data_IF_974447674906
#
_entry.id   IF_974447674906
#
_cell.length_a   1.000
_cell.length_b   1.000
_cell.length_c   1.000
_cell.angle_alpha   90.00
_cell.angle_beta   90.00
_cell.angle_gamma   90.00
#
_symmetry.space_group_name_H-M   'P 1'
#
loop_
_entity.id
_entity.type
_entity.pdbx_description
1 polymer ?
#
# COMPACT_ATOMS: atom_id res chain seq x y z
N UNK A 1 -5.35 0.70 29.64
CA UNK A 1 -4.73 0.05 28.62
C UNK A 1 -3.43 0.46 27.85
N UNK A 2 -2.21 0.71 28.89
CA UNK A 2 -1.20 1.10 28.15
C UNK A 2 -0.76 0.36 26.60
N UNK A 3 -0.60 0.76 25.74
CA UNK A 3 -0.21 -0.24 24.76
C UNK A 3 1.51 0.32 24.76
N UNK A 4 2.12 -1.32 25.05
CA UNK A 4 3.96 -0.81 24.48
C UNK A 4 4.41 -0.14 23.72
N UNK A 5 5.22 0.76 24.00
CA UNK A 5 5.47 1.47 22.47
C UNK A 5 6.39 1.05 21.73
N UNK A 6 6.52 -0.07 21.63
CA UNK A 6 6.98 -1.15 20.50
C UNK A 6 5.56 -1.73 19.93
N UNK A 7 4.54 -1.36 20.31
CA UNK A 7 3.51 -1.90 19.23
C UNK A 7 2.88 -0.81 18.65
N UNK A 8 2.82 0.49 19.07
CA UNK A 8 2.68 2.00 18.27
C UNK A 8 3.76 1.63 17.31
N UNK A 9 4.65 1.70 17.70
CA UNK A 9 6.04 1.95 16.69
C UNK A 9 5.80 0.77 14.96
N UNK A 10 5.64 -0.58 16.04
CA UNK A 10 5.43 -1.69 14.58
C UNK A 10 4.08 -1.62 13.95
N UNK A 11 3.17 -0.64 15.00
CA UNK A 11 2.12 -0.46 14.10
C UNK A 11 1.80 0.71 13.07
N UNK A 12 2.72 1.72 13.48
CA UNK A 12 3.27 3.17 12.38
C UNK A 12 4.33 2.70 11.28
N UNK A 13 5.17 1.47 11.84
CA UNK A 13 5.84 0.62 11.02
C UNK A 13 5.41 0.13 9.72
N UNK A 14 4.10 -0.71 9.93
CA UNK A 14 3.13 -1.54 8.91
C UNK A 14 2.04 -0.39 8.20
N UNK A 15 1.75 0.72 8.72
CA UNK A 15 1.12 2.16 7.94
C UNK A 15 2.54 2.20 6.99
N UNK A 16 3.44 2.94 7.15
CA UNK A 16 4.30 3.31 6.69
C UNK A 16 4.87 2.09 5.10
N UNK A 17 4.96 0.98 5.63
CA UNK A 17 5.28 0.20 4.66
C UNK A 17 4.05 0.18 3.63
N UNK A 18 2.81 0.26 4.58
CA UNK A 18 1.22 -0.05 3.63
C UNK A 18 1.34 1.07 2.36
N UNK A 19 2.01 2.72 2.57
CA UNK A 19 1.34 3.67 2.41
C UNK A 19 2.25 3.91 1.54
N UNK A 20 3.02 2.99 0.80
CA UNK A 20 4.06 2.87 -0.41
C UNK A 20 3.48 2.33 -2.00
N UNK A 21 2.25 2.24 -1.64
CA UNK A 21 1.74 2.06 -3.17
C UNK A 21 1.09 3.36 -3.62
N UNK A 22 1.94 4.37 -4.28
CA UNK A 22 1.48 5.30 -5.16
C UNK A 22 2.14 4.02 -6.20
N UNK A 23 0.79 4.22 -7.19
CA UNK A 23 1.26 3.87 -9.16
C UNK A 23 2.28 4.79 -9.25
N UNK A 24 3.92 4.94 -9.33
CA UNK A 24 4.20 5.48 -10.36
C UNK A 24 3.84 5.39 -11.56
N UNK A 25 3.37 6.49 -11.76
CA UNK A 25 3.17 6.55 -13.15
C UNK A 25 4.37 6.64 -13.93
N UNK A 26 4.56 5.44 -14.79
CA UNK A 26 5.87 6.16 -15.40
C UNK A 26 5.83 6.77 -16.12
N UNK A 27 6.57 7.91 -17.36
CA UNK A 27 6.38 8.74 -18.11
C UNK A 27 7.51 8.26 -19.36
N UNK A 28 7.14 8.27 -20.48
CA UNK A 28 7.98 8.16 -21.76
C UNK A 28 8.16 9.56 -21.76
N UNK A 29 9.48 9.96 -21.40
CA UNK A 29 9.57 11.08 -21.13
C UNK A 29 11.49 11.50 -21.80
N UNK A 30 11.92 12.40 -22.48
CA UNK A 30 12.98 12.91 -22.93
C UNK A 30 13.06 14.04 -23.56
N UNK A 31 14.07 14.78 -23.64
CA UNK A 31 14.29 16.37 -23.72
C UNK A 31 15.93 16.28 -24.34
N UNK A 32 16.10 16.36 -25.82
CA UNK A 32 17.07 16.70 -26.21
C UNK A 32 16.82 18.31 -26.98
N UNK A 33 17.69 18.69 -26.33
CA UNK A 33 17.97 20.61 -26.40
C UNK A 33 19.23 20.65 -27.52
N UNK A 34 19.83 19.72 -27.84
CA UNK A 34 20.76 19.39 -28.55
C UNK A 34 21.24 17.53 -28.21
N UNK A 35 21.25 16.94 -29.49
CA UNK A 35 21.62 15.52 -30.02
C UNK A 35 22.95 15.26 -29.51
N UNK A 36 22.74 13.89 -28.30
CA UNK A 36 24.44 13.46 -27.98
C UNK A 36 24.91 12.72 -29.35
N UNK A 37 26.47 12.17 -29.13
CA UNK A 37 26.85 11.75 -30.06
C UNK A 37 26.24 10.39 -30.59
N UNK A 38 26.18 9.94 -32.13
CA UNK A 38 25.65 8.53 -32.39
C UNK A 38 25.66 7.29 -31.58
N UNK A 39 26.89 7.74 -30.92
CA UNK A 39 27.43 6.21 -30.15
C UNK A 39 26.60 5.97 -28.94
N UNK A 40 26.03 6.92 -28.54
CA UNK A 40 25.45 7.33 -26.98
C UNK A 40 23.59 7.70 -27.49
N UNK A 41 23.26 7.92 -27.96
CA UNK A 41 21.41 8.45 -28.50
C UNK A 41 20.95 7.40 -28.19
N UNK A 42 19.96 7.48 -27.67
CA UNK A 42 18.77 6.52 -27.52
C UNK A 42 18.05 6.68 -29.07
N UNK A 43 19.02 6.21 -30.30
CA UNK A 43 17.92 6.76 -31.33
C UNK A 43 18.09 5.59 -32.53
N UNK A 44 17.02 4.92 -33.27
CA UNK A 44 17.17 3.91 -34.52
C UNK A 44 17.19 5.22 -35.40
N UNK A 45 18.24 5.17 -36.09
CA UNK A 45 18.75 5.79 -37.43
C UNK A 45 19.40 4.60 -38.47
N UNK A 46 18.83 5.10 -39.62
CA UNK A 46 19.58 4.46 -40.81
C UNK A 46 20.59 4.89 -41.51
N UNK A 47 21.61 4.12 -40.93
CA UNK A 47 23.22 4.36 -40.72
C UNK A 47 23.35 4.99 -42.28
N UNK A 48 22.84 4.85 -43.25
CA UNK A 48 23.49 5.04 -44.80
C UNK A 48 22.95 6.46 -45.16
N UNK A 49 21.27 6.91 -44.44
CA UNK A 49 20.65 8.01 -44.85
C UNK A 49 20.71 9.13 -43.44
N UNK A 50 20.23 8.82 -42.70
CA UNK A 50 20.08 9.43 -41.35
C UNK A 50 21.17 9.30 -40.45
N UNK A 51 21.62 10.38 -39.90
CA UNK A 51 22.83 10.05 -38.40
C UNK A 51 22.25 11.35 -37.64
N UNK A 52 23.37 11.25 -36.56
CA UNK A 52 23.35 12.75 -36.07
C UNK A 52 24.76 13.48 -35.77
N UNK A 53 24.87 14.92 -36.32
CA UNK A 53 25.91 15.31 -36.88
C UNK A 53 25.80 16.83 -36.07
N UNK A 54 26.76 17.22 -35.60
CA UNK A 54 26.73 18.88 -34.90
C UNK A 54 25.34 18.77 -34.04
N UNK A 55 24.91 17.51 -33.47
CA UNK A 55 24.05 18.28 -31.86
C UNK A 55 22.91 18.08 -33.08
N UNK A 56 22.92 17.82 -34.27
CA UNK A 56 21.54 17.93 -34.85
C UNK A 56 20.99 16.31 -35.38
N UNK A 57 19.47 16.04 -35.48
CA UNK A 57 19.33 14.84 -36.43
C UNK A 57 19.50 15.11 -38.12
N UNK A 58 20.25 14.74 -38.60
CA UNK A 58 19.99 14.21 -39.89
C UNK A 58 19.28 13.64 -40.78
N UNK A 59 18.17 13.67 -40.79
CA UNK A 59 16.76 13.36 -41.62
C UNK A 59 16.95 12.16 -42.73
N UNK A 60 17.78 13.38 -43.53
CA UNK A 60 17.70 12.68 -45.00
C UNK A 60 19.83 12.71 -44.56
N UNK A 61 20.62 12.35 -45.87
CA UNK A 61 21.76 12.52 -46.01
C UNK A 61 22.15 14.03 -45.96
N UNK A 62 23.39 14.55 -45.20
CA UNK A 62 23.46 15.77 -45.58
C UNK A 62 24.60 16.43 -46.73
N UNK A 63 25.17 17.48 -46.86
CA UNK A 63 26.04 18.09 -47.40
C UNK A 63 26.98 18.48 -47.14
N UNK A 64 27.93 16.85 -46.47
CA UNK A 64 29.66 17.13 -46.09
C UNK A 64 30.10 16.93 -47.39
N UNK A 65 30.39 16.96 -48.50
CA UNK A 65 30.55 16.97 -50.12
C UNK A 65 30.46 18.33 -50.84
N UNK A 66 30.89 18.44 -51.95
CA UNK A 66 30.58 19.64 -52.73
C UNK A 66 29.51 19.27 -53.66
N UNK A 67 29.60 17.79 -54.20
CA UNK A 67 28.53 17.08 -55.10
C UNK A 67 27.06 17.03 -54.56
N UNK A 68 26.52 17.28 -55.12
CA UNK A 68 24.94 17.43 -54.51
C UNK A 68 24.13 15.84 -55.10
N UNK A 69 24.71 14.56 -55.78
CA UNK A 69 24.52 13.58 -56.43
C UNK A 69 23.67 12.16 -55.34
N UNK A 70 24.97 12.54 -54.11
CA UNK A 70 24.71 11.71 -53.13
C UNK A 70 23.49 11.63 -52.33
N UNK A 71 22.81 13.09 -52.52
CA UNK A 71 21.26 13.52 -52.09
C UNK A 71 20.34 13.55 -52.69
N UNK A 72 20.44 13.25 -53.87
CA UNK A 72 19.17 12.61 -54.78
C UNK A 72 18.64 11.29 -54.71
N UNK A 73 17.28 11.77 -54.14
CA UNK A 73 16.14 10.70 -54.05
C UNK A 73 16.69 9.50 -52.80
N UNK A 74 16.23 10.07 -51.81
CA UNK A 74 17.17 9.70 -50.37
C UNK A 74 15.81 10.40 -49.68
N UNK A 75 15.88 9.01 -48.40
CA UNK A 75 14.78 9.10 -47.62
C UNK A 75 15.48 8.23 -46.16
N UNK A 76 15.07 9.14 -45.16
CA UNK A 76 15.47 8.25 -44.01
C UNK A 76 14.37 8.79 -42.56
N UNK A 77 14.67 7.80 -41.48
CA UNK A 77 14.05 8.12 -40.35
C UNK A 77 14.94 8.33 -39.07
N UNK A 78 14.85 9.10 -38.42
CA UNK A 78 15.26 8.84 -37.15
C UNK A 78 14.25 8.34 -36.10
N UNK A 79 14.00 7.90 -35.05
CA UNK A 79 13.66 7.39 -34.28
C UNK A 79 13.42 7.07 -32.75
N UNK A 80 12.89 7.90 -31.57
CA UNK A 80 13.67 7.06 -30.24
C UNK A 80 13.44 5.11 -30.35
N UNK A 81 14.34 5.37 -29.51
CA UNK A 81 14.70 3.54 -29.47
C UNK A 81 13.65 3.06 -28.70
N UNK A 82 13.24 3.39 -27.39
CA UNK A 82 12.21 2.67 -26.97
C UNK A 82 10.69 3.13 -27.27
N UNK A 83 10.15 2.22 -27.61
CA UNK A 83 8.89 2.26 -28.65
C UNK A 83 7.79 3.01 -26.83
N UNK A 84 7.06 3.86 -27.60
CA UNK A 84 5.47 4.76 -26.47
C UNK A 84 4.08 3.46 -27.18
N UNK A 85 3.75 3.53 -25.52
CA UNK A 85 2.66 3.03 -25.62
C UNK A 85 1.62 4.11 -25.55
N UNK A 86 0.71 3.79 -27.03
CA UNK A 86 -0.44 5.09 -27.08
C UNK A 86 -1.73 4.51 -26.51
N UNK A 87 -2.14 3.40 -26.12
CA UNK A 87 -3.42 2.81 -26.07
C UNK A 87 -2.72 1.17 -25.03
N UNK A 88 -3.97 0.66 -24.40
CA UNK A 88 -4.17 -0.62 -23.93
C UNK A 88 -5.46 -0.72 -24.07
N UNK A 89 -6.20 -2.15 -24.91
CA UNK A 89 -7.03 -2.80 -24.97
C UNK A 89 -7.55 -3.14 -23.73
N UNK A 90 -6.73 -3.70 -23.09
CA UNK A 90 -6.45 -4.75 -21.63
C UNK A 90 -7.53 -3.53 -20.26
N UNK A 91 -7.14 -2.16 -20.72
CA UNK A 91 -6.96 -1.35 -19.27
C UNK A 91 -8.41 -0.43 -19.80
N UNK A 92 -8.48 -0.29 -21.29
CA UNK A 92 -9.70 0.97 -21.83
C UNK A 92 -8.88 1.90 -21.50
N UNK A 93 -7.72 2.10 -22.03
CA UNK A 93 -7.24 4.01 -21.66
C UNK A 93 -6.22 4.35 -23.21
N UNK A 94 -6.28 5.45 -23.37
CA UNK A 94 -5.44 6.12 -24.35
C UNK A 94 -4.38 7.25 -24.05
N UNK A 95 -3.23 6.52 -24.10
CA UNK A 95 -2.42 7.87 -23.61
C UNK A 95 -2.52 9.07 -24.44
N UNK A 96 -2.17 10.69 -23.69
CA UNK A 96 -1.95 11.66 -24.29
C UNK A 96 -0.38 11.83 -24.20
N UNK A 97 0.17 12.87 -25.45
CA UNK A 97 1.41 13.02 -25.67
C UNK A 97 1.38 15.00 -26.04
N UNK A 98 2.66 15.13 -25.62
CA UNK A 98 3.11 16.51 -26.51
C UNK A 98 4.13 16.32 -26.77
N UNK A 99 4.78 17.04 -27.85
CA UNK A 99 6.58 17.01 -28.70
C UNK A 99 6.23 18.08 -29.00
N UNK A 100 7.79 18.51 -28.81
CA UNK A 100 7.87 19.68 -29.58
C UNK A 100 9.39 19.85 -29.96
N UNK A 101 9.69 20.39 -31.02
CA UNK A 101 10.83 20.00 -31.73
C UNK A 101 11.23 21.21 -32.81
N UNK A 102 12.36 21.08 -32.87
CA UNK A 102 12.84 22.42 -33.73
C UNK A 102 13.28 22.00 -35.17
N UNK A 103 12.63 22.59 -36.01
CA UNK A 103 12.95 22.00 -37.89
C UNK A 103 14.00 23.11 -38.19
N UNK A 104 14.75 22.12 -39.03
CA UNK A 104 16.00 23.14 -39.44
C UNK A 104 15.53 23.07 -41.27
N UNK A 105 15.09 23.48 -42.04
CA UNK A 105 15.04 23.13 -43.46
C UNK A 105 15.91 24.17 -43.97
N UNK A 106 16.74 23.52 -45.37
CA UNK A 106 17.57 24.38 -46.26
C UNK A 106 17.69 23.74 -47.55
N UNK A 107 16.75 24.59 -48.67
CA UNK A 107 17.21 24.68 -49.63
C UNK A 107 18.86 24.35 -50.35
N UNK A 108 19.04 23.50 -50.76
CA UNK A 108 20.55 23.37 -52.34
C UNK A 108 20.16 23.99 -53.47
N UNK A 109 18.61 23.63 -54.09
CA UNK A 109 18.16 23.36 -55.18
C UNK A 109 17.21 24.59 -55.37
N UNK A 110 17.02 25.17 -56.58
CA UNK A 110 15.48 25.96 -56.67
C UNK A 110 14.71 25.32 -57.79
N UNK A 111 13.88 25.14 -57.86
CA UNK A 111 12.96 24.69 -56.12
C UNK A 111 13.72 23.55 -55.67
N UNK A 112 13.52 23.57 -54.09
CA UNK A 112 13.87 22.56 -53.34
C UNK A 112 12.63 21.81 -52.99
N UNK A 113 13.07 20.61 -52.12
CA UNK A 113 11.78 19.76 -51.67
C UNK A 113 12.52 18.39 -50.80
N UNK A 114 12.09 17.37 -50.16
CA UNK A 114 10.18 17.36 -50.14
C UNK A 114 9.45 17.84 -48.93
N UNK A 115 10.38 17.84 -47.87
CA UNK A 115 10.01 17.95 -46.64
C UNK A 115 10.37 17.00 -45.67
N UNK A 116 9.94 17.18 -44.45
CA UNK A 116 10.08 16.38 -43.15
C UNK A 116 8.43 16.44 -42.49
N UNK A 117 8.50 15.35 -41.58
CA UNK A 117 7.13 14.35 -40.80
C UNK A 117 8.11 14.43 -39.49
N UNK A 118 6.94 14.62 -38.57
CA UNK A 118 6.96 13.46 -37.15
C UNK A 118 5.79 12.63 -37.36
N UNK A 119 6.29 11.30 -37.02
CA UNK A 119 5.74 10.13 -37.10
C UNK A 119 5.64 9.44 -36.35
N UNK A 120 4.30 8.67 -36.12
CA UNK A 120 4.24 7.62 -34.94
C UNK A 120 3.86 6.62 -35.76
N UNK A 121 4.59 5.12 -35.85
CA UNK A 121 4.95 4.29 -36.88
C UNK A 121 4.86 3.45 -35.76
N UNK A 122 3.95 1.69 -36.76
CA UNK A 122 4.31 0.49 -35.76
C UNK A 122 5.36 -0.15 -36.28
N UNK A 123 6.08 -0.06 -36.90
CA UNK A 123 7.35 -0.49 -37.66
C UNK A 123 8.52 0.73 -37.94
N UNK A 124 9.82 0.20 -37.49
CA UNK A 124 11.02 1.18 -37.56
C UNK A 124 11.59 1.57 -38.85
N UNK A 125 11.29 0.72 -39.60
CA UNK A 125 12.17 0.24 -40.49
C UNK A 125 11.29 1.26 -41.70
N UNK A 126 12.28 2.05 -42.81
CA UNK A 126 11.91 2.57 -43.86
C UNK A 126 11.57 2.14 -44.64
N UNK A 127 10.77 2.41 -45.63
CA UNK A 127 9.50 1.73 -46.73
C UNK A 127 10.88 2.16 -47.91
N UNK A 128 10.56 0.67 -48.25
CA UNK A 128 11.87 0.84 -49.45
C UNK A 128 11.67 1.95 -50.83
N UNK A 129 11.85 2.47 -51.81
CA UNK A 129 11.79 3.33 -52.70
C UNK A 129 10.83 4.78 -51.89
N UNK A 130 10.86 5.17 -51.04
CA UNK A 130 10.33 6.22 -50.20
C UNK A 130 10.54 7.79 -49.91
N UNK A 131 11.41 8.01 -51.20
CA UNK A 131 11.97 9.25 -51.32
C UNK A 131 11.03 9.76 -52.14
N UNK A 132 11.16 11.40 -52.33
CA UNK A 132 10.41 12.39 -53.33
C UNK A 132 9.40 12.41 -52.40
N UNK A 133 8.00 12.41 -53.60
CA UNK A 133 6.68 12.94 -52.95
C UNK A 133 6.38 11.72 -51.33
N UNK A 134 7.10 10.93 -51.02
CA UNK A 134 6.90 9.74 -50.20
C UNK A 134 7.01 10.07 -48.33
N UNK A 135 8.20 11.01 -48.22
CA UNK A 135 8.39 11.32 -46.85
C UNK A 135 9.40 10.56 -45.98
N UNK A 136 9.45 9.29 -46.61
CA UNK A 136 9.90 7.98 -46.11
C UNK A 136 8.76 7.94 -45.11
N UNK A 137 7.55 8.19 -45.45
CA UNK A 137 6.03 7.80 -44.79
C UNK A 137 6.33 6.45 -45.08
N UNK A 138 5.84 6.75 -46.36
CA UNK A 138 5.08 5.43 -46.89
C UNK A 138 5.98 4.95 -48.44
N UNK A 139 5.06 3.86 -48.96
CA UNK A 139 6.07 4.32 -50.30
C UNK A 139 4.20 3.51 -51.47
N UNK A 140 5.27 3.65 -52.46
CA UNK A 140 3.75 2.92 -53.69
C UNK A 140 3.36 1.70 -53.35
N UNK A 141 3.81 0.79 -52.88
CA UNK A 141 2.89 -0.12 -52.48
C UNK A 141 2.51 -0.34 -51.33
N UNK A 142 2.76 0.80 -50.02
CA UNK A 142 2.47 0.54 -48.66
C UNK A 142 1.13 1.87 -48.27
N UNK A 143 0.79 2.50 -49.39
CA UNK A 143 0.03 3.61 -49.01
C UNK A 143 -1.20 2.88 -48.99
N UNK A 144 -1.72 3.60 -47.77
CA UNK A 144 -3.52 3.14 -47.31
C UNK A 144 -2.83 1.59 -46.66
N UNK A 145 -1.99 1.10 -46.47
CA UNK A 145 -1.56 -0.28 -45.57
C UNK A 145 -0.73 0.19 -44.36
N UNK A 146 0.21 0.73 -44.99
CA UNK A 146 0.79 1.00 -43.47
C UNK A 146 0.20 1.76 -42.05
N UNK A 147 0.69 1.28 -40.70
CA UNK A 147 0.16 2.00 -39.92
C UNK A 147 1.50 2.63 -39.00
N UNK A 148 0.82 4.06 -39.70
CA UNK A 148 1.72 5.26 -39.14
C UNK A 148 0.50 6.63 -39.38
N UNK A 149 0.74 7.11 -37.97
CA UNK A 149 0.38 8.46 -38.84
C UNK A 149 1.79 9.54 -39.10
N UNK A 150 1.20 10.55 -39.48
CA UNK A 150 2.82 11.74 -39.76
C UNK A 150 1.75 13.07 -39.86
N UNK A 151 2.31 13.78 -39.47
CA UNK A 151 2.70 15.38 -39.19
C UNK A 151 3.24 15.62 -39.84
N UNK A 152 3.11 16.10 -41.46
CA UNK A 152 4.09 16.50 -42.56
C UNK A 152 4.19 18.23 -42.77
N UNK A 153 5.71 18.46 -42.90
CA UNK A 153 5.70 19.96 -43.14
C UNK A 153 6.26 19.71 -44.66
N UNK A 154 5.59 20.14 -45.65
CA UNK A 154 5.56 19.68 -47.00
C UNK A 154 5.94 21.01 -47.75
N UNK A 155 7.28 21.13 -48.46
CA UNK A 155 7.91 22.14 -48.75
C UNK A 155 7.84 22.23 -50.66
N UNK A 156 6.93 21.12 -50.99
CA UNK A 156 6.93 21.11 -52.59
C UNK A 156 5.54 20.18 -52.61
N UNK A 157 4.65 20.44 -53.63
CA UNK A 157 3.88 20.32 -54.27
C UNK A 157 4.27 18.62 -55.35
N UNK A 158 3.65 17.96 -54.89
CA UNK A 158 4.17 17.02 -55.25
C UNK A 158 3.06 15.97 -56.30
N UNK A 159 1.87 15.99 -56.21
CA UNK A 159 0.77 15.57 -56.90
C UNK A 159 -0.60 16.58 -56.96
N UNK A 160 -1.62 16.17 -57.43
CA UNK A 160 -2.30 17.56 -57.86
C UNK A 160 -3.52 17.78 -56.79
N UNK A 161 -3.43 17.18 -55.76
CA UNK A 161 -4.41 17.14 -54.44
C UNK A 161 -3.69 17.61 -53.20
N UNK A 162 -2.81 17.68 -53.33
CA UNK A 162 -1.71 18.53 -52.38
C UNK A 162 -1.97 19.81 -53.07
N UNK A 163 -0.97 20.62 -51.50
CA UNK A 163 -1.18 22.51 -52.25
C UNK A 163 -0.20 22.67 -52.57
N UNK A 164 -0.35 23.99 -53.26
CA UNK A 164 0.67 24.42 -54.39
C UNK A 164 1.85 24.74 -53.70
N UNK A 165 1.45 25.70 -52.42
CA UNK A 165 2.40 26.41 -51.63
C UNK A 165 2.74 25.06 -50.19
N UNK A 166 3.51 25.86 -49.59
CA UNK A 166 4.30 25.25 -48.06
C UNK A 166 2.75 25.09 -47.41
N UNK A 167 3.01 23.98 -46.75
CA UNK A 167 1.94 23.19 -46.00
C UNK A 167 2.41 22.35 -44.84
N UNK A 168 1.33 21.93 -44.01
CA UNK A 168 1.54 21.52 -42.77
C UNK A 168 0.32 20.38 -42.84
N UNK A 169 0.87 19.19 -43.12
CA UNK A 169 -0.48 17.88 -43.87
C UNK A 169 -0.53 17.53 -42.07
N UNK A 170 -1.95 16.45 -42.25
CA UNK A 170 -2.03 15.28 -41.05
C UNK A 170 -2.10 14.26 -41.77
N UNK A 171 -1.47 13.31 -41.65
CA UNK A 171 -1.45 11.81 -42.89
C UNK A 171 -1.98 10.70 -41.97
N UNK A 172 -2.75 9.81 -42.13
CA UNK A 172 -3.11 8.60 -41.60
C UNK A 172 -3.08 7.88 -42.72
N UNK A 173 -2.34 6.69 -42.16
CA UNK A 173 -1.66 5.74 -43.07
C UNK A 173 -1.27 5.70 -44.69
N UNK A 174 -1.57 7.11 -44.78
CA UNK A 174 -1.38 7.75 -46.33
C UNK A 174 -0.61 8.85 -46.63
N UNK A 175 0.27 8.89 -47.76
CA UNK A 175 0.95 10.24 -47.96
C UNK A 175 -0.23 11.44 -48.72
N UNK A 176 -1.38 10.89 -48.65
CA UNK A 176 -2.55 11.86 -48.73
C UNK A 176 -2.88 12.79 -47.60
N UNK A 177 -2.66 13.49 -47.08
CA UNK A 177 -3.07 13.85 -45.79
C UNK A 177 -5.08 14.58 -46.04
N UNK A 178 -5.27 13.96 -44.80
CA UNK A 178 -6.88 14.16 -44.34
C UNK A 178 -7.59 15.48 -44.07
N UNK A 179 -5.89 16.07 -43.35
CA UNK A 179 -6.49 17.59 -43.35
C UNK A 179 -4.65 18.36 -43.71
N UNK A 180 -4.92 19.26 -44.49
CA UNK A 180 -3.90 20.15 -44.72
C UNK A 180 -3.93 21.18 -44.82
N UNK A 181 -2.97 22.87 -44.46
CA UNK A 181 -3.28 23.85 -43.92
C UNK A 181 -1.42 24.70 -44.83
N UNK A 182 -2.15 25.54 -45.51
CA UNK A 182 -1.12 26.52 -45.60
C UNK A 182 -0.40 27.26 -45.09
N UNK A 183 0.40 27.96 -44.22
CA UNK A 183 1.21 28.57 -43.26
C UNK A 183 1.09 30.21 -43.80
N UNK A 184 0.81 30.29 -44.84
CA UNK A 184 0.90 31.36 -45.55
C UNK A 184 0.02 32.56 -45.37
N UNK A 185 -0.87 32.38 -44.90
CA UNK A 185 -1.99 33.04 -44.25
C UNK A 185 -1.13 33.72 -42.50
N UNK A 186 -0.43 32.73 -42.08
CA UNK A 186 -0.03 33.33 -40.47
C UNK A 186 1.13 33.95 -40.59
N UNK A 187 1.81 34.47 -41.72
CA UNK A 187 2.93 35.02 -42.20
C UNK A 187 4.18 34.62 -42.13
N UNK A 188 4.22 32.91 -42.20
CA UNK A 188 4.99 32.21 -42.41
C UNK A 188 5.00 31.56 -44.14
N UNK A 189 6.30 31.87 -44.84
CA UNK A 189 6.74 31.78 -46.30
C UNK A 189 7.32 30.48 -46.63
N UNK A 190 7.58 29.90 -47.33
CA UNK A 190 8.11 28.53 -47.97
C UNK A 190 9.71 29.42 -47.73
N UNK A 191 9.85 30.46 -47.98
CA UNK A 191 11.43 31.25 -47.92
C UNK A 191 11.75 31.14 -46.03
N UNK A 192 10.49 31.57 -45.35
CA UNK A 192 11.31 31.62 -44.22
C UNK A 192 11.68 30.09 -43.85
N UNK A 193 10.54 29.19 -44.18
CA UNK A 193 10.75 27.62 -43.74
C UNK A 193 12.35 26.98 -44.10
N UNK A 194 12.70 26.96 -45.48
CA UNK A 194 13.37 26.80 -46.56
C UNK A 194 14.97 27.53 -46.07
N UNK A 195 14.95 28.64 -45.52
CA UNK A 195 16.19 29.65 -45.60
C UNK A 195 17.21 28.55 -44.61
N UNK A 196 17.06 27.41 -43.98
CA UNK A 196 17.96 26.93 -43.01
C UNK A 196 18.10 27.66 -41.60
N UNK A 197 16.87 28.73 -41.40
CA UNK A 197 16.52 29.05 -40.26
C UNK A 197 15.72 28.00 -39.45
N UNK A 198 15.79 28.10 -37.83
CA UNK A 198 14.92 27.01 -37.07
C UNK A 198 13.24 27.81 -37.34
N UNK A 199 12.66 26.48 -37.22
CA UNK A 199 11.16 26.35 -37.01
C UNK A 199 10.87 25.97 -36.21
N UNK A 200 9.62 26.38 -35.23
CA UNK A 200 9.44 25.32 -34.01
C UNK A 200 7.84 24.87 -34.26
N UNK A 201 7.81 23.44 -34.29
CA UNK A 201 6.60 22.84 -34.09
C UNK A 201 6.43 22.45 -32.51
N UNK A 202 5.03 21.99 -32.54
CA UNK A 202 4.53 21.15 -31.11
C UNK A 202 3.05 20.48 -32.17
N UNK A 203 3.07 19.42 -31.49
CA UNK A 203 2.02 18.15 -31.78
C UNK A 203 1.84 17.75 -30.58
N UNK A 204 0.56 18.29 -30.30
CA UNK A 204 -0.36 17.27 -29.08
C UNK A 204 -1.30 16.46 -28.94
N UNK A 205 -1.59 15.31 -28.28
CA UNK A 205 -2.89 14.22 -28.53
C UNK A 205 -3.46 14.35 -27.27
N UNK A 206 -4.54 14.43 -27.15
CA UNK A 206 -4.92 14.56 -26.08
C UNK A 206 -6.02 13.35 -25.21
N UNK A 207 -5.83 12.47 -26.34
CA UNK A 207 -6.46 11.02 -26.28
C UNK A 207 -7.74 10.72 -27.27
N UNK A 208 -8.25 12.01 -28.01
CA UNK A 208 -9.12 12.16 -28.57
C UNK A 208 -8.76 13.19 -29.56
N UNK A 209 -7.79 14.07 -29.67
CA UNK A 209 -7.97 14.92 -30.71
C UNK A 209 -6.07 15.74 -30.83
N UNK A 210 -5.92 15.60 -32.22
CA UNK A 210 -4.43 16.16 -32.79
C UNK A 210 -4.63 17.33 -32.62
N UNK A 211 -3.61 18.14 -31.92
CA UNK A 211 -3.51 19.49 -32.39
C UNK A 211 -1.94 19.82 -32.47
N UNK A 212 -1.64 20.77 -33.78
CA UNK A 212 -0.86 20.87 -34.37
C UNK A 212 -0.40 22.36 -34.64
N UNK A 213 0.59 22.89 -33.76
CA UNK A 213 0.92 24.27 -33.52
C UNK A 213 2.23 24.60 -34.20
N UNK A 214 2.54 25.55 -34.60
CA UNK A 214 3.97 26.35 -35.56
C UNK A 214 4.19 27.62 -34.81
N UNK A 215 5.48 28.03 -34.74
CA UNK A 215 5.60 29.11 -33.89
C UNK A 215 7.10 29.68 -35.24
N UNK A 216 6.14 30.58 -36.06
CA UNK A 216 6.86 31.56 -37.08
C UNK A 216 7.42 33.26 -36.47
N UNK A 217 6.32 33.62 -35.57
CA UNK A 217 6.60 34.93 -35.31
C UNK A 217 7.03 35.07 -33.95
N UNK A 218 7.36 34.04 -32.64
CA UNK A 218 7.69 34.14 -31.04
C UNK A 218 6.14 33.52 -30.03
N UNK A 219 5.02 32.85 -30.56
CA UNK A 219 4.01 32.38 -30.30
C UNK A 219 3.95 31.27 -31.12
N UNK A 220 3.18 30.13 -30.59
CA UNK A 220 2.45 28.97 -31.10
C UNK A 220 1.17 29.31 -31.32
N UNK A 221 1.05 29.25 -32.87
CA UNK A 221 -0.30 29.42 -33.52
C UNK A 221 -1.02 27.81 -34.02
N UNK A 222 -2.17 27.33 -33.24
CA UNK A 222 -2.58 26.33 -33.55
C UNK A 222 -3.05 26.24 -35.34
N UNK A 223 -2.48 25.27 -35.89
CA UNK A 223 -3.01 25.30 -37.07
C UNK A 223 -3.90 24.19 -37.45
N UNK A 224 -3.50 22.85 -37.16
CA UNK A 224 -4.49 21.67 -37.09
C UNK A 224 -5.08 21.61 -36.01
N UNK A 225 -6.07 21.33 -35.79
CA UNK A 225 -7.16 21.05 -34.47
C UNK A 225 -8.08 19.97 -35.35
N UNK A 226 -7.78 18.70 -34.72
CA UNK A 226 -8.70 17.44 -35.21
C UNK A 226 -9.45 16.52 -34.02
N UNK A 227 -9.96 15.88 -34.37
CA UNK A 227 -10.26 14.63 -34.03
C UNK A 227 -10.10 13.41 -34.49
N UNK A 228 -9.17 12.90 -33.58
CA UNK A 228 -8.62 11.35 -34.47
C UNK A 228 -8.34 10.42 -33.44
N UNK A 229 -9.65 9.65 -33.51
CA UNK A 229 -9.00 8.36 -32.77
C UNK A 229 -7.30 7.15 -33.30
N UNK A 230 -6.35 7.06 -32.35
CA UNK A 230 -4.90 7.00 -32.87
C UNK A 230 -5.08 5.29 -32.99
N UNK A 231 -5.91 4.85 -31.69
CA UNK A 231 -6.77 3.75 -31.73
C UNK A 231 -6.98 2.77 -32.89
N UNK A 232 -7.60 3.65 -33.93
CA UNK A 232 -7.98 2.63 -34.57
C UNK A 232 -7.05 2.29 -35.71
N UNK A 233 -6.10 2.95 -35.81
CA UNK A 233 -5.08 3.50 -37.00
C UNK A 233 -3.86 2.91 -36.96
N UNK A 234 -3.33 2.91 -35.44
CA UNK A 234 -2.34 2.26 -34.81
C UNK A 234 -2.34 1.20 -33.72
N UNK A 235 -0.96 0.23 -33.69
CA UNK A 235 -1.47 -0.65 -32.69
C UNK A 235 -0.58 0.10 -30.97
N UNK A 236 -1.00 -0.63 -30.08
CA UNK A 236 -0.40 -0.44 -28.60
C UNK A 236 0.72 0.14 -28.70
N UNK A 237 1.78 -0.21 -28.90
CA UNK A 237 3.11 0.03 -29.12
C UNK A 237 3.20 1.10 -29.98
N UNK A 238 4.01 1.82 -30.38
CA UNK A 238 4.35 2.69 -31.72
C UNK A 238 5.82 3.20 -31.19
N UNK A 239 6.60 3.27 -32.44
CA UNK A 239 7.76 4.48 -32.13
C UNK A 239 7.56 5.95 -32.71
N UNK A 240 8.41 6.56 -31.71
CA UNK A 240 8.00 8.11 -32.06
C UNK A 240 9.14 8.41 -32.63
N UNK A 241 9.06 9.37 -33.86
CA UNK A 241 10.01 9.97 -34.27
C UNK A 241 9.92 11.11 -35.15
N UNK A 242 11.33 11.07 -36.26
CA UNK A 242 11.27 12.04 -37.94
C UNK A 242 11.28 10.92 -38.96
N UNK A 243 10.71 11.20 -40.37
CA UNK A 243 10.71 11.00 -41.56
C UNK A 243 11.53 11.97 -42.60
N UNK A 244 12.19 11.86 -43.43
CA UNK A 244 12.03 13.12 -44.32
C UNK A 244 12.49 12.31 -45.62
N UNK A 245 12.06 12.92 -46.87
CA UNK A 245 13.14 12.51 -48.35
C UNK A 245 13.58 13.68 -49.00
N UNK A 246 14.59 13.53 -50.04
CA UNK A 246 14.65 14.46 -51.08
C UNK A 246 14.75 13.96 -52.40
N UNK A 247 14.66 14.23 -53.78
CA UNK A 247 13.99 14.21 -54.60
C UNK A 247 15.45 14.32 -55.53
N UNK A 248 15.01 14.70 -57.01
CA UNK A 248 15.93 15.87 -58.00
C UNK A 248 15.77 17.13 -57.42
N UNK A 249 14.65 17.96 -56.41
CA UNK A 249 14.66 18.29 -55.44
C UNK A 249 15.38 18.76 -54.17
N UNK A 250 16.33 19.39 -54.56
CA UNK A 250 17.15 18.82 -53.12
C UNK A 250 17.22 19.74 -52.06
N UNK A 251 16.57 19.38 -50.38
CA UNK A 251 17.06 20.30 -50.00
C UNK A 251 17.67 19.64 -48.16
N UNK A 252 18.21 20.25 -47.27
CA UNK A 252 18.76 19.55 -45.93
C UNK A 252 17.44 19.34 -45.26
N UNK A 253 17.55 18.30 -44.54
CA UNK A 253 16.24 17.69 -43.51
C UNK A 253 16.56 17.39 -42.12
N UNK A 254 16.77 18.76 -41.18
CA UNK A 254 17.48 18.70 -39.70
C UNK A 254 16.20 18.49 -38.89
N UNK A 255 16.57 18.52 -37.84
CA UNK A 255 16.28 18.57 -36.04
C UNK A 255 16.90 18.92 -35.28
N UNK A 256 16.90 19.92 -34.73
CA UNK A 256 17.91 20.80 -34.07
C UNK A 256 17.91 20.07 -32.68
N UNK A 257 16.44 20.25 -31.93
CA UNK A 257 16.04 19.53 -30.69
C UNK A 257 14.44 18.85 -30.82
N UNK A 258 14.66 18.62 -29.37
CA UNK A 258 13.44 17.13 -29.71
C UNK A 258 12.61 17.37 -27.86
N UNK A 259 11.46 17.58 -28.03
CA UNK A 259 11.28 17.08 -26.25
C UNK A 259 9.88 16.41 -26.80
N UNK A 260 9.69 15.27 -26.18
CA UNK A 260 8.56 14.39 -25.53
C UNK A 260 8.34 14.26 -24.31
N UNK A 261 6.96 14.50 -24.24
CA UNK A 261 6.22 13.95 -22.91
C UNK A 261 5.02 12.91 -23.33
N UNK A 262 4.97 11.89 -22.65
CA UNK A 262 3.84 10.77 -22.96
C UNK A 262 3.86 9.91 -21.84
N UNK A 263 2.09 10.35 -21.68
CA UNK A 263 1.72 9.39 -20.49
C UNK A 263 2.02 8.04 -20.21
N UNK A 264 2.78 7.33 -19.18
CA UNK A 264 2.92 5.68 -19.83
C UNK A 264 1.50 4.89 -19.16
N UNK A 265 1.09 4.33 -19.65
CA UNK A 265 -0.30 3.28 -20.22
C UNK A 265 0.27 1.73 -19.34
N UNK A 266 1.40 1.91 -19.00
CA UNK A 266 2.58 0.29 -18.79
C UNK A 266 1.31 -0.48 -18.07
N UNK A 267 1.45 -1.63 -18.57
CA UNK A 267 0.85 -2.85 -17.57
C UNK A 267 1.58 -2.51 -16.08
N UNK A 268 1.12 -2.04 -15.15
CA UNK A 268 1.48 -1.83 -13.97
C UNK A 268 1.95 -3.40 -13.89
N UNK A 269 3.19 -3.74 -13.53
CA UNK A 269 3.14 -5.16 -12.41
C UNK A 269 2.44 -5.81 -11.95
N UNK A 270 1.69 -6.76 -12.54
CA UNK A 270 0.15 -7.08 -12.18
C UNK A 270 0.31 -7.51 -10.57
N UNK A 271 0.01 -6.65 -9.77
CA UNK A 271 0.46 -6.77 -8.17
C UNK A 271 -0.20 -7.94 -7.74
N UNK A 272 0.22 -9.10 -8.38
CA UNK A 272 -0.14 -10.76 -7.94
C UNK A 272 1.22 -10.92 -6.69
N UNK A 273 2.32 -9.61 -6.31
CA UNK A 273 2.62 -9.93 -5.26
C UNK A 273 1.78 -9.34 -4.02
N UNK A 274 1.29 -8.42 -4.63
CA UNK A 274 0.41 -7.86 -3.28
C UNK A 274 -0.53 -8.67 -2.95
N UNK A 275 -0.91 -10.00 -3.30
CA UNK A 275 -1.77 -11.16 -3.16
C UNK A 275 -1.30 -11.83 -2.56
N UNK A 276 0.49 -11.84 -2.39
CA UNK A 276 1.40 -12.80 -1.76
C UNK A 276 2.06 -11.90 -0.28
N UNK A 277 2.13 -10.78 -0.71
CA UNK A 277 2.80 -9.97 0.91
C UNK A 277 1.53 -9.85 2.20
N UNK A 278 0.67 -8.87 1.39
CA UNK A 278 -0.73 -9.15 2.23
C UNK A 278 -0.98 -10.63 3.32
N UNK A 279 -1.17 -11.27 2.83
CA UNK A 279 -1.50 -12.74 3.81
C UNK A 279 -0.32 -12.85 4.48
N UNK A 280 1.43 -12.55 3.97
CA UNK A 280 2.14 -12.83 4.41
C UNK A 280 2.49 -12.22 5.84
N UNK A 281 2.04 -10.81 5.76
CA UNK A 281 2.10 -9.94 6.59
C UNK A 281 1.09 -10.46 7.62
N UNK A 282 0.13 -10.70 7.47
CA UNK A 282 -1.04 -10.83 8.24
C UNK A 282 -0.79 -12.10 9.44
N UNK A 283 -0.06 -13.20 8.42
CA UNK A 283 0.46 -14.36 9.45
C UNK A 283 1.81 -13.82 10.61
N UNK A 284 2.36 -12.99 9.79
CA UNK A 284 3.81 -12.43 10.98
C UNK A 284 3.03 -11.73 11.89
N UNK A 285 1.80 -11.06 11.36
CA UNK A 285 1.01 -10.10 13.05
C UNK A 285 0.43 -10.91 13.74
N UNK A 286 -0.05 -12.05 12.92
CA UNK A 286 -0.81 -13.26 14.03
C UNK A 286 -0.12 -13.99 14.93
N UNK A 287 0.92 -14.67 14.25
CA UNK A 287 1.91 -15.57 15.06
C UNK A 287 2.80 -14.62 16.08
N UNK A 288 3.12 -13.21 15.70
CA UNK A 288 3.52 -11.93 16.58
C UNK A 288 2.65 -12.01 17.88
N UNK A 289 1.24 -12.31 17.56
CA UNK A 289 0.35 -11.65 18.63
C UNK A 289 0.08 -12.88 19.67
N UNK A 290 0.20 -14.24 18.97
CA UNK A 290 -0.22 -15.95 19.11
C UNK A 290 1.16 -15.48 20.44
N UNK A 291 2.59 -15.15 19.69
CA UNK A 291 3.64 -15.41 20.73
C UNK A 291 3.44 -15.08 21.63
N UNK A 292 2.80 -13.50 21.66
CA UNK A 292 2.89 -12.50 22.58
C UNK A 292 2.12 -12.84 24.08
N UNK A 293 0.89 -13.74 23.32
CA UNK A 293 -0.31 -14.10 24.38
C UNK A 293 0.47 -15.21 24.95
N UNK A 294 1.46 -16.24 24.46
CA UNK A 294 2.12 -17.27 25.04
C UNK A 294 2.90 -17.21 25.92
N UNK A 295 3.87 -15.72 25.57
CA UNK A 295 4.84 -15.39 26.43
C UNK A 295 3.98 -14.81 27.73
N UNK A 296 3.26 -13.99 27.70
CA UNK A 296 2.13 -13.31 28.71
C UNK A 296 2.11 -14.62 29.36
N UNK A 297 1.42 -15.85 29.13
CA UNK A 297 0.93 -17.13 29.63
C UNK A 297 2.01 -17.29 30.55
N UNK A 298 3.08 -17.87 29.89
CA UNK A 298 4.35 -18.39 30.18
C UNK A 298 5.14 -17.89 31.55
N UNK A 299 5.07 -16.36 31.35
CA UNK A 299 5.74 -15.68 32.36
C UNK A 299 4.62 -15.10 33.81
N UNK A 300 3.50 -15.34 33.23
CA UNK A 300 2.22 -15.61 34.73
C UNK A 300 2.85 -17.19 35.61
N UNK A 301 3.65 -18.08 34.89
CA UNK A 301 3.48 -19.70 35.34
C UNK A 301 5.25 -19.76 35.65
N UNK A 302 5.48 -19.28 36.79
CA UNK A 302 7.00 -19.47 37.49
C UNK A 302 8.14 -18.55 36.80
N UNK A 303 8.86 -18.35 38.35
CA UNK A 303 8.47 -17.68 39.60
C UNK A 303 9.68 -16.91 40.32
N UNK A 304 9.47 -16.53 41.12
CA UNK A 304 10.36 -15.44 42.19
C UNK A 304 10.83 -16.33 42.91
N UNK A 305 12.39 -16.48 42.61
CA UNK A 305 13.22 -17.32 43.03
C UNK A 305 14.28 -17.15 43.42
N UNK A 306 14.88 -15.61 43.87
CA UNK A 306 16.38 -15.49 43.94
C UNK A 306 16.45 -14.89 46.11
N UNK A 307 16.42 -15.85 46.61
CA UNK A 307 17.34 -16.12 47.97
C UNK A 307 17.19 -17.76 48.35
N UNK A 308 18.32 -17.60 48.70
CA UNK A 308 18.87 -19.25 48.72
C UNK A 308 18.41 -19.63 49.79
N UNK A 309 17.58 -21.45 49.82
CA UNK A 309 16.71 -22.12 50.38
C UNK A 309 17.40 -22.06 52.04
N UNK A 310 16.14 -21.54 52.69
CA UNK A 310 16.27 -21.34 54.29
C UNK A 310 15.49 -23.30 54.76
N UNK A 311 15.05 -23.73 53.75
CA UNK A 311 14.18 -25.05 53.40
C UNK A 311 15.32 -26.51 54.10
N UNK A 312 16.17 -26.07 53.31
CA UNK A 312 17.46 -27.30 52.83
C UNK A 312 18.22 -27.43 54.47
N UNK A 313 18.05 -26.46 55.14
CA UNK A 313 18.34 -26.24 56.53
C UNK A 313 17.85 -26.66 57.81
N UNK A 314 16.12 -26.17 57.59
CA UNK A 314 15.38 -26.96 58.10
C UNK A 314 14.38 -28.22 58.13
N UNK A 315 14.99 -29.17 56.96
CA UNK A 315 14.73 -30.05 56.74
C UNK A 315 15.12 -31.42 57.39
N UNK A 316 16.49 -30.55 58.11
CA UNK A 316 16.89 -31.80 59.52
C UNK A 316 16.44 -31.83 60.21
N UNK A 317 15.43 -30.60 60.85
CA UNK A 317 14.93 -30.22 61.86
C UNK A 317 13.49 -31.04 62.07
N UNK A 318 12.76 -32.03 62.60
CA UNK A 318 11.87 -32.80 62.95
C UNK A 318 11.14 -31.52 63.70
N UNK A 319 9.89 -32.10 62.79
CA UNK A 319 8.92 -31.11 63.31
C UNK A 319 8.35 -29.94 62.05
N UNK A 320 7.86 -30.13 61.09
CA UNK A 320 6.94 -29.47 60.16
C UNK A 320 5.50 -30.17 59.42
N UNK A 321 4.48 -29.69 59.52
CA UNK A 321 3.19 -30.63 58.77
C UNK A 321 3.22 -30.34 57.43
N UNK A 322 2.53 -31.35 56.49
CA UNK A 322 2.21 -30.81 55.01
C UNK A 322 1.03 -30.14 54.95
N UNK A 323 1.03 -29.62 53.80
CA UNK A 323 -0.56 -28.42 53.81
C UNK A 323 -1.63 -28.81 53.43
N UNK A 324 -2.70 -28.81 53.84
CA UNK A 324 -4.00 -29.01 53.75
C UNK A 324 -5.20 -28.66 54.39
N UNK A 325 -4.32 -28.24 55.61
CA UNK A 325 -5.05 -27.57 56.22
C UNK A 325 -5.02 -26.61 57.10
N UNK A 326 -4.66 -25.44 56.68
CA UNK A 326 -4.02 -24.68 57.48
C UNK A 326 -4.82 -23.04 58.32
N UNK A 327 -5.95 -23.80 58.38
CA UNK A 327 -6.90 -22.55 59.59
C UNK A 327 -6.41 -23.23 60.74
N UNK A 328 -6.49 -21.53 61.26
CA UNK A 328 -6.78 -21.89 63.02
C UNK A 328 -7.78 -22.67 63.45
N UNK A 329 -8.85 -22.77 62.90
CA UNK A 329 -9.85 -23.53 63.40
C UNK A 329 -9.69 -25.07 62.93
N UNK A 330 -8.57 -25.54 61.95
CA UNK A 330 -8.60 -26.78 62.03
C UNK A 330 -7.03 -27.32 63.37
N UNK A 331 -6.20 -26.37 63.08
CA UNK A 331 -4.95 -26.25 64.09
C UNK A 331 -5.62 -26.71 65.64
N UNK A 332 -6.82 -26.15 65.64
CA UNK A 332 -7.26 -25.85 67.71
C UNK A 332 -7.96 -27.38 67.67
N UNK A 333 -8.51 -27.63 66.36
CA UNK A 333 -9.30 -28.80 66.33
C UNK A 333 -8.34 -30.22 66.70
N UNK A 334 -7.48 -30.26 66.07
CA UNK A 334 -5.93 -31.09 66.60
C UNK A 334 -5.29 -31.08 67.61
N UNK A 335 -5.26 -30.03 68.21
CA UNK A 335 -4.53 -29.78 69.68
C UNK A 335 -5.88 -29.91 70.69
N UNK A 336 -6.97 -30.14 70.41
CA UNK A 336 -8.02 -30.47 71.22
C UNK A 336 -8.01 -31.85 71.25
N UNK A 337 -7.96 -32.35 69.96
CA UNK A 337 -7.79 -33.90 69.75
C UNK A 337 -7.01 -34.64 70.87
N UNK A 338 -5.77 -33.82 71.14
CA UNK A 338 -4.22 -34.13 71.70
C UNK A 338 -4.73 -33.60 73.18
N UNK A 339 -5.71 -32.97 73.48
CA UNK A 339 -5.84 -32.51 75.12
C UNK A 339 -4.72 -31.67 75.29
N UNK A 340 -4.51 -30.38 74.33
CA UNK A 340 -2.84 -30.10 74.28
C UNK A 340 -3.63 -28.65 73.86
N UNK A 341 -4.75 -28.01 73.95
CA UNK A 341 -5.66 -26.89 73.72
C UNK A 341 -4.73 -25.77 74.11
N UNK A 342 -4.34 -25.78 75.08
CA UNK A 342 -3.61 -24.73 76.04
C UNK A 342 -2.82 -23.75 74.73
N UNK A 343 -1.88 -24.96 74.32
CA UNK A 343 -0.65 -24.71 73.30
C UNK A 343 -0.95 -23.27 72.16
N UNK A 344 -2.08 -23.29 71.72
CA UNK A 344 -2.83 -22.24 70.89
C UNK A 344 -2.46 -21.21 71.71
N UNK A 345 -2.29 -20.95 72.94
CA UNK A 345 -2.67 -19.61 73.67
C UNK A 345 -0.80 -18.70 73.20
N UNK A 346 -1.30 -17.61 72.69
CA UNK A 346 -0.20 -17.02 72.01
C UNK A 346 0.97 -16.27 73.28
N UNK A 347 2.06 -16.55 72.83
CA UNK A 347 3.40 -16.89 73.84
C UNK A 347 3.61 -15.30 74.29
N UNK A 348 2.94 -14.35 73.62
CA UNK A 348 3.07 -13.02 74.35
C UNK A 348 2.36 -12.77 75.52
N UNK A 349 1.50 -14.05 75.88
CA UNK A 349 0.55 -13.76 76.79
C UNK A 349 1.61 -14.54 78.20
N UNK A 350 3.06 -14.50 77.60
CA UNK A 350 3.90 -15.33 78.75
C UNK A 350 3.34 -15.98 80.31
N UNK A 351 2.27 -16.80 79.73
CA UNK A 351 1.42 -17.47 81.15
C UNK A 351 0.59 -16.52 81.85
N UNK A 352 0.71 -15.57 81.32
CA UNK A 352 -0.36 -14.59 82.70
C UNK A 352 -2.14 -14.54 82.18
N UNK A 353 -2.41 -15.82 82.67
CA UNK A 353 -4.04 -15.64 82.20
C UNK A 353 -4.35 -17.09 82.92
N UNK A 354 -5.42 -17.03 82.92
CA UNK A 354 -6.17 -18.19 83.76
C UNK A 354 -6.38 -19.45 83.05
N UNK A 355 -6.11 -20.64 83.46
CA UNK A 355 -5.70 -21.36 82.47
C UNK A 355 -7.83 -22.15 81.93
N UNK A 356 -8.34 -22.27 83.42
CA UNK A 356 -9.77 -22.70 82.85
C UNK A 356 -10.28 -21.93 82.16
N UNK A 357 -10.37 -20.48 82.23
CA UNK A 357 -10.76 -19.62 81.48
C UNK A 357 -10.39 -19.89 80.02
N UNK A 358 -9.28 -19.45 79.67
CA UNK A 358 -8.46 -19.49 78.41
C UNK A 358 -8.81 -21.01 77.83
N UNK A 359 -9.07 -21.83 78.52
CA UNK A 359 -9.46 -23.15 77.77
C UNK A 359 -11.18 -22.97 77.40
N UNK A 360 -12.03 -22.61 78.34
CA UNK A 360 -13.27 -21.82 77.90
C UNK A 360 -13.29 -20.85 76.86
N UNK A 361 -12.46 -20.24 76.69
CA UNK A 361 -12.13 -19.23 75.24
C UNK A 361 -12.48 -19.77 73.92
N UNK A 362 -11.10 -20.76 73.95
CA UNK A 362 -10.72 -21.66 72.87
C UNK A 362 -11.62 -22.61 72.26
N UNK A 363 -12.58 -23.64 73.16
CA UNK A 363 -13.59 -24.31 73.41
C UNK A 363 -14.67 -23.57 72.45
N UNK A 364 -15.08 -22.44 73.54
CA UNK A 364 -16.57 -21.17 73.05
C UNK A 364 -16.26 -21.29 71.32
N UNK A 365 -15.23 -20.32 70.96
CA UNK A 365 -14.05 -20.12 69.35
C UNK A 365 -14.53 -20.71 68.60
N UNK A 366 -14.13 -22.16 68.88
CA UNK A 366 -14.25 -23.55 68.58
C UNK A 366 -15.74 -23.95 68.15
N UNK A 367 -16.43 -24.05 68.96
CA UNK A 367 -18.34 -23.64 68.91
C UNK A 367 -18.94 -22.60 67.96
N UNK A 368 -18.09 -21.47 68.24
CA UNK A 368 -18.62 -20.50 67.23
C UNK A 368 -18.30 -20.96 65.55
N UNK A 369 -17.64 -21.70 65.15
CA UNK A 369 -17.02 -21.94 64.22
C UNK A 369 -17.35 -23.56 63.68
N UNK A 370 -18.81 -23.58 64.25
CA UNK A 370 -19.03 -24.76 63.79
C UNK A 370 -19.32 -25.07 62.46
N UNK A 371 -19.49 -25.95 61.34
CA UNK A 371 -19.73 -25.79 59.92
C UNK A 371 -20.95 -25.75 59.36
N UNK A 372 -21.93 -26.40 60.66
CA UNK A 372 -23.45 -26.34 60.61
C UNK A 372 -23.61 -25.07 61.21
N UNK A 373 -24.14 -24.11 60.42
CA UNK A 373 -24.96 -22.62 61.73
C UNK A 373 -25.74 -22.63 62.59
N UNK A 374 -26.63 -23.65 62.32
CA UNK A 374 -28.00 -23.90 63.55
C UNK A 374 -26.80 -24.30 64.84
N UNK A 375 -26.00 -25.25 64.51
CA UNK A 375 -25.38 -25.45 66.05
C UNK A 375 -24.00 -24.49 66.70
N UNK A 376 -24.04 -23.59 65.73
CA UNK A 376 -23.20 -22.35 67.03
C UNK A 376 -24.30 -22.06 67.67
N UNK A 377 -23.65 -21.77 68.82
CA UNK A 377 -24.07 -20.97 70.11
C UNK A 377 -24.49 -19.55 69.73
N UNK A 378 -25.70 -19.43 69.92
CA UNK A 378 -26.29 -17.78 69.85
C UNK A 378 -25.32 -16.98 70.90
N UNK A 379 -25.51 -15.65 70.30
CA UNK A 379 -24.75 -14.53 70.59
C UNK A 379 -24.72 -14.08 72.30
N UNK A 380 -26.34 -14.72 72.89
CA UNK A 380 -26.50 -14.47 74.24
C UNK A 380 -25.64 -15.50 75.01
N UNK A 381 -25.57 -16.70 74.41
CA UNK A 381 -24.83 -17.92 75.29
C UNK A 381 -23.09 -17.26 75.17
N UNK A 382 -22.56 -17.03 74.32
CA UNK A 382 -21.31 -16.66 74.30
C UNK A 382 -20.97 -15.64 75.25
N UNK A 383 -21.99 -14.67 75.20
CA UNK A 383 -21.93 -13.49 76.04
C UNK A 383 -21.63 -13.85 77.58
N UNK A 384 -23.04 -15.17 77.84
CA UNK A 384 -22.76 -15.54 79.02
C UNK A 384 -21.70 -16.39 79.63
N UNK A 385 -20.91 -16.89 78.31
CA UNK A 385 -19.83 -17.83 78.85
C UNK A 385 -18.66 -16.54 79.49
N UNK A 386 -18.45 -15.57 78.45
CA UNK A 386 -17.05 -14.61 78.26
C UNK A 386 -17.58 -14.36 79.56
N UNK A 387 -18.54 -13.93 80.36
CA UNK A 387 -18.79 -13.35 81.74
C UNK A 387 -18.73 -14.53 82.83
N UNK A 388 -18.44 -15.47 82.62
CA UNK A 388 -18.19 -16.71 83.46
C UNK A 388 -19.54 -16.70 84.39
N UNK A 389 -20.73 -16.66 83.54
CA UNK A 389 -22.21 -16.80 83.83
C UNK A 389 -22.45 -18.12 83.43
N UNK A 390 -21.61 -19.00 82.66
CA UNK A 390 -22.24 -20.11 82.04
C UNK A 390 -21.05 -21.18 81.39
N UNK A 391 -21.15 -22.03 81.84
CA UNK A 391 -20.13 -23.29 81.39
C UNK A 391 -19.99 -23.22 79.71
N UNK A 392 -18.63 -22.95 78.86
CA UNK A 392 -18.32 -23.95 77.67
C UNK A 392 -19.00 -24.60 77.19
N UNK A 393 -19.86 -24.64 75.54
CA UNK A 393 -20.63 -25.67 75.07
C UNK A 393 -19.71 -27.02 75.08
N UNK A 394 -20.07 -28.08 75.41
CA UNK A 394 -19.19 -29.67 74.91
C UNK A 394 -19.20 -29.79 73.63
N UNK A 395 -18.41 -29.77 73.40
CA UNK A 395 -17.23 -29.64 71.60
C UNK A 395 -17.39 -31.47 71.43
N UNK A 396 -17.54 -31.94 70.64
CA UNK A 396 -17.37 -33.31 69.97
C UNK A 396 -15.91 -33.67 70.08
N UNK A 397 -15.70 -34.76 70.14
CA UNK A 397 -14.19 -35.36 69.71
C UNK A 397 -13.36 -34.92 69.03
N UNK A 398 -13.95 -35.51 67.88
CA UNK A 398 -13.68 -34.63 67.00
C UNK A 398 -14.24 -33.60 65.85
N UNK A 399 -13.87 -33.21 64.80
CA UNK A 399 -14.06 -31.82 64.24
C UNK A 399 -15.22 -32.98 63.37
N UNK A 400 -16.48 -31.69 63.52
CA UNK A 400 -17.77 -32.50 62.49
C UNK A 400 -17.67 -31.96 61.29
N UNK A 401 -18.38 -32.83 60.42
CA UNK A 401 -18.17 -33.20 59.11
C UNK A 401 -18.91 -31.73 58.12
N UNK A 402 -18.91 -30.93 57.27
CA UNK A 402 -19.59 -30.20 56.41
C UNK A 402 -20.79 -30.96 55.66
N UNK A 403 -22.00 -30.40 56.35
CA UNK A 403 -23.11 -31.56 55.31
C UNK A 403 -24.45 -30.37 54.87
N UNK A 404 -24.51 -30.52 53.43
CA UNK A 404 -25.67 -29.56 53.11
C UNK A 404 -26.99 -30.69 52.34
N UNK A 405 -27.69 -30.05 52.53
CA UNK A 405 -27.63 -28.73 53.36
C UNK A 405 -27.68 -28.56 54.58
N UNK A 406 -27.93 -28.07 54.94
CA UNK A 406 -27.42 -27.49 56.36
C UNK A 406 -28.63 -28.41 57.10
N UNK A 407 -28.74 -28.99 57.93
CA UNK A 407 -30.41 -29.69 58.35
C UNK A 407 -30.54 -28.51 59.77
N UNK A 408 -31.56 -27.45 59.62
CA UNK A 408 -32.21 -26.53 60.82
C UNK A 408 -32.25 -27.90 62.10
N UNK A 409 -32.38 -27.74 63.31
CA UNK A 409 -32.62 -29.11 64.13
C UNK A 409 -34.13 -29.19 64.02
N UNK A 410 -34.72 -30.80 63.55
CA UNK A 410 -36.05 -30.54 63.26
C UNK A 410 -36.68 -30.65 64.96
N UNK A 411 -37.40 -30.36 64.90
CA UNK A 411 -38.12 -30.54 65.98
C UNK A 411 -38.80 -31.76 66.50
N UNK A 412 -38.31 -32.25 67.61
CA UNK A 412 -38.55 -33.63 67.92
C UNK A 412 -38.77 -33.01 69.88
N UNK A 413 -39.85 -32.51 69.98
CA UNK A 413 -40.36 -32.61 71.21
C UNK A 413 -40.25 -33.89 71.74
N UNK A 414 -39.17 -33.98 72.81
CA UNK A 414 -39.54 -34.79 74.40
C UNK A 414 -39.75 -33.74 75.47
N UNK A 415 -40.81 -33.04 75.87
CA UNK A 415 -41.57 -33.53 76.71
C UNK A 415 -42.96 -33.18 76.80
N UNK A 416 -43.90 -34.48 76.75
CA UNK A 416 -45.48 -33.80 77.13
C UNK A 416 -45.75 -33.09 78.14
N UNK A 417 -46.69 -32.06 77.59
CA UNK A 417 -48.03 -32.08 77.92
C UNK A 417 -48.91 -30.58 77.93
N UNK A 418 -49.97 -30.84 77.17
CA UNK A 418 -51.43 -29.94 78.06
C UNK A 418 -51.19 -28.53 77.62
N UNK A 419 -52.40 -28.43 76.01
CA UNK A 419 -53.53 -27.49 76.30
C UNK A 419 -53.30 -25.64 75.76
N UNK A 420 -53.69 -26.16 74.21
CA UNK A 420 -54.69 -25.18 73.59
C UNK A 420 -55.05 -23.47 74.55
N UNK A 421 -54.92 -22.20 73.78
CA UNK A 421 -55.74 -22.37 72.76
C UNK A 421 -55.29 -20.73 72.11
N UNK A 422 -55.18 -20.30 70.93
CA UNK A 422 -55.62 -19.33 70.16
C UNK A 422 -55.02 -17.89 70.60
N UNK A 423 -55.46 -16.78 69.28
CA UNK A 423 -55.86 -16.65 68.19
C UNK A 423 -54.82 -15.52 66.90
N UNK A 424 -55.05 -15.79 65.64
CA UNK A 424 -55.14 -14.79 64.74
C UNK A 424 -54.04 -13.80 64.22
N UNK A 425 -53.01 -14.68 63.05
CA UNK A 425 -53.44 -13.71 61.58
C UNK A 425 -53.67 -11.92 61.34
N UNK A 426 -52.89 -11.77 60.58
CA UNK A 426 -52.68 -11.86 59.18
C UNK A 426 -52.02 -10.14 58.75
N UNK A 427 -51.90 -9.48 57.47
CA UNK A 427 -50.67 -9.75 57.00
C UNK A 427 -50.01 -8.58 56.07
N UNK A 428 -48.79 -8.70 55.15
CA UNK A 428 -48.38 -8.18 54.13
C UNK A 428 -48.93 -6.81 54.20
N UNK A 429 -47.35 -5.69 53.61
CA UNK A 429 -47.61 -4.62 52.90
C UNK A 429 -46.05 -4.68 52.31
N UNK A 430 -45.79 -5.04 50.78
CA UNK A 430 -44.66 -4.72 50.38
C UNK A 430 -44.51 -3.15 49.72
N UNK A 431 -43.42 -2.35 50.12
CA UNK A 431 -43.03 -0.85 49.58
C UNK A 431 -41.61 -0.94 49.01
N UNK A 432 -40.73 -1.38 47.90
CA UNK A 432 -40.35 -0.28 47.26
C UNK A 432 -38.87 -0.96 46.53
N UNK A 433 -38.38 -0.55 45.53
CA UNK A 433 -38.43 0.70 44.52
C UNK A 433 -37.63 1.54 44.70
N UNK A 434 -36.68 1.22 43.89
CA UNK A 434 -35.59 1.88 43.23
C UNK A 434 -34.31 1.34 42.73
#
# INVERSE_FOLDING_TARGET
MSFSRAFESLFLALLLLGGGILTQVGCLKFDFPEFPDPNTAEMITQKLNSSIYLGAIQVTPDNRNENLDHLVNKSGRALYEKPFRLWSKRKGVTASFSTTFQLNIKNLTNPGGEGLAFILAADPTLPEGSDGQWLGIVNASTDGFSQVVAVEFDTRQSYREDLEDFHVGLDVNSIYSIEQVSLRGNGITLANITSGNDTWARVEYDGEHITVSVNGTGEYMPVISRRLNLSDHLPEMVYVGFSASTSNYIELNCVRSWEFDGDDIDEGLELLWVWITIPAVLIVIISGIVFYLFWERKHREQPEDAYPRIEDQIRGSSMAPRNYNNGIVYWLWELRRKDKILDAVDSKLAGQFDEDEMVGMLVLGLACCHPNPHERPSMKTVLQVLKGEALPPLLPAERPAFVWPAMPPSFKEDTDNAFIKSQLLTPFTELGGR
#
